data_IF_937094427011
#
_entry.id   IF_937094427011
#
_cell.length_a   1.000
_cell.length_b   1.000
_cell.length_c   1.000
_cell.angle_alpha   90.00
_cell.angle_beta   90.00
_cell.angle_gamma   90.00
#
_symmetry.space_group_name_H-M   'P 1'
#
loop_
_entity.id
_entity.type
_entity.pdbx_description
1 polymer ?
#
# COMPACT_ATOMS: atom_id res chain seq x y z
N UNK A 1 0.57 0.24 18.25
CA UNK A 1 0.66 1.88 19.00
C UNK A 1 -0.68 1.76 19.20
N UNK A 2 -1.89 2.40 18.65
CA UNK A 2 -3.09 2.37 18.37
C UNK A 2 -4.02 1.99 19.46
N UNK A 3 -3.80 0.64 19.22
CA UNK A 3 -4.51 -0.72 19.84
C UNK A 3 -3.78 -0.89 21.62
N UNK A 4 -2.61 -0.30 21.60
CA UNK A 4 -1.84 -0.68 23.18
C UNK A 4 -2.10 0.71 23.30
N UNK A 5 -2.31 1.92 23.08
CA UNK A 5 -2.89 3.37 23.43
C UNK A 5 -4.27 3.30 24.46
N UNK A 6 -4.97 2.09 23.83
CA UNK A 6 -6.44 1.66 24.45
C UNK A 6 -6.00 0.10 25.02
N UNK A 7 -5.41 -0.16 25.47
CA UNK A 7 -5.17 -0.98 26.67
C UNK A 7 -5.06 -2.16 25.97
N UNK A 8 -5.26 -2.64 24.93
CA UNK A 8 -4.81 -4.13 24.04
C UNK A 8 -3.12 -4.38 23.93
N UNK A 9 -2.58 -5.00 24.46
CA UNK A 9 -1.52 -6.21 24.45
C UNK A 9 -1.24 -6.61 23.36
N UNK A 10 -0.41 -6.40 22.38
CA UNK A 10 -0.16 -6.51 21.54
C UNK A 10 0.90 -7.62 21.57
N UNK A 11 0.68 -8.95 21.43
CA UNK A 11 1.99 -10.02 21.51
C UNK A 11 2.66 -10.17 20.07
N UNK A 12 2.56 -9.93 18.66
CA UNK A 12 2.91 -9.70 17.72
C UNK A 12 2.19 -9.34 16.73
N UNK A 13 2.80 -8.59 15.76
CA UNK A 13 2.73 -7.69 14.22
C UNK A 13 2.95 -8.86 13.22
N UNK A 14 2.44 -9.12 12.47
CA UNK A 14 2.39 -9.89 11.64
C UNK A 14 2.20 -8.49 9.91
N UNK A 15 3.59 -8.47 9.58
CA UNK A 15 3.51 -7.10 8.28
C UNK A 15 3.80 -7.64 6.54
N UNK A 16 2.59 -7.76 6.47
CA UNK A 16 2.63 -7.85 4.80
C UNK A 16 2.97 -6.74 3.95
N UNK A 17 3.68 -6.40 2.73
CA UNK A 17 3.90 -5.72 2.13
C UNK A 17 4.59 -5.10 1.35
N UNK A 18 4.82 -3.60 1.56
CA UNK A 18 5.64 -2.31 0.69
C UNK A 18 6.82 -2.33 1.36
N UNK A 19 8.04 -2.28 0.49
CA UNK A 19 8.80 -1.35 0.89
C UNK A 19 9.49 -0.41 2.42
N UNK A 20 10.60 -1.02 3.04
CA UNK A 20 10.33 -0.11 4.77
C UNK A 20 10.47 1.00 4.38
N UNK A 21 10.07 2.12 5.53
CA UNK A 21 9.82 3.36 5.17
C UNK A 21 11.32 4.38 5.05
N UNK A 22 12.73 3.76 5.60
CA UNK A 22 13.94 4.08 5.68
C UNK A 22 14.18 3.77 4.16
N UNK A 23 13.81 3.26 3.31
CA UNK A 23 13.84 3.13 1.65
C UNK A 23 13.10 3.83 0.81
N UNK A 24 12.58 5.43 1.07
CA UNK A 24 11.91 5.78 0.31
C UNK A 24 12.50 6.00 -1.11
N UNK A 25 11.10 6.06 -1.88
CA UNK A 25 11.52 6.58 -3.60
C UNK A 25 10.63 7.90 -3.67
N UNK A 26 10.93 8.58 -4.45
CA UNK A 26 9.70 9.80 -4.77
C UNK A 26 9.08 9.07 -6.52
N UNK A 27 8.29 7.92 -5.89
CA UNK A 27 6.97 7.36 -6.93
C UNK A 27 6.09 8.28 -7.07
N UNK A 28 5.28 8.22 -7.86
CA UNK A 28 4.22 8.96 -8.67
C UNK A 28 3.29 8.24 -9.48
N UNK A 29 3.41 7.14 -9.19
CA UNK A 29 2.08 6.60 -9.95
C UNK A 29 0.72 6.98 -10.46
N UNK A 30 0.36 7.53 -8.62
CA UNK A 30 -0.71 7.75 -8.60
C UNK A 30 -1.45 9.48 -9.32
N UNK A 31 -0.29 9.54 -9.88
CA UNK A 31 -0.79 11.14 -10.46
C UNK A 31 -0.18 10.47 -12.09
N UNK A 32 -0.34 9.65 -12.15
CA UNK A 32 -0.52 9.00 -14.31
C UNK A 32 -1.99 9.11 -14.50
N UNK A 33 -2.20 9.22 -15.57
CA UNK A 33 -3.66 8.85 -16.24
C UNK A 33 -3.53 7.66 -15.45
N UNK A 34 -5.13 6.83 -16.28
CA UNK A 34 -5.65 4.96 -15.94
C UNK A 34 -4.70 4.72 -16.46
N UNK A 35 -4.38 4.60 -17.66
CA UNK A 35 -3.43 3.70 -18.66
C UNK A 35 -2.19 3.45 -18.08
N UNK A 36 -1.58 5.06 -17.57
CA UNK A 36 -0.12 4.86 -16.79
C UNK A 36 0.44 4.14 -15.35
N UNK A 37 -1.58 3.97 -14.87
CA UNK A 37 -1.40 3.38 -13.88
C UNK A 37 -1.68 1.75 -13.69
N UNK A 38 -2.39 1.60 -14.39
CA UNK A 38 -3.07 0.09 -15.18
C UNK A 38 -1.65 -0.34 -15.71
N UNK A 39 -0.91 -0.05 -15.92
CA UNK A 39 0.66 -0.24 -16.74
C UNK A 39 1.47 -1.19 -15.51
N UNK A 40 1.67 -0.20 -14.57
CA UNK A 40 2.21 -0.32 -13.29
C UNK A 40 1.52 -1.07 -12.20
N UNK A 41 0.16 -1.41 -12.66
CA UNK A 41 -0.35 -2.74 -11.56
C UNK A 41 0.21 -3.76 -12.42
N UNK A 42 -0.34 -3.72 -13.58
CA UNK A 42 0.06 -5.06 -14.19
C UNK A 42 1.46 -5.57 -14.07
N UNK A 43 2.40 -4.82 -14.22
CA UNK A 43 3.78 -5.10 -13.96
C UNK A 43 4.17 -5.96 -12.27
N UNK A 44 3.36 -5.27 -11.93
CA UNK A 44 3.42 -6.05 -9.89
C UNK A 44 3.36 -7.52 -9.60
N UNK A 45 2.30 -7.98 -11.19
CA UNK A 45 1.73 -8.78 -11.02
C UNK A 45 1.58 -9.58 -9.55
N UNK A 46 0.40 -9.87 -8.45
CA UNK A 46 -0.20 -10.27 -7.75
C UNK A 46 -2.64 -10.28 -8.12
N UNK A 47 -2.33 -9.49 -9.32
CA UNK A 47 -3.43 -9.46 -9.47
C UNK A 47 -3.70 -10.34 -11.04
N UNK A 48 -4.62 -11.30 -10.66
CA UNK A 48 -5.19 -11.91 -12.21
C UNK A 48 -5.75 -11.36 -13.17
N UNK A 49 -4.80 -11.82 -14.32
CA UNK A 49 -5.18 -10.92 -15.19
C UNK A 49 -6.50 -10.82 -15.84
N UNK A 50 -7.34 -11.74 -15.58
CA UNK A 50 -8.93 -11.85 -15.99
C UNK A 50 -10.10 -10.51 -15.36
N UNK A 51 -8.96 -10.00 -14.05
CA UNK A 51 -9.53 -8.80 -13.25
C UNK A 51 -9.38 -7.75 -13.96
N UNK A 52 -8.38 -7.77 -14.55
CA UNK A 52 -7.43 -6.43 -15.37
C UNK A 52 -8.31 -6.86 -16.76
N UNK A 53 -8.57 -7.51 -17.26
CA UNK A 53 -9.38 -7.69 -18.35
C UNK A 53 -10.70 -7.49 -19.24
N UNK A 54 -11.25 -6.91 -17.66
CA UNK A 54 -13.02 -6.27 -17.79
C UNK A 54 -12.63 -5.19 -17.39
N UNK A 55 -13.01 -4.40 -18.50
CA UNK A 55 -13.33 -2.71 -18.15
C UNK A 55 -14.29 -2.77 -17.16
N UNK A 56 -15.48 -2.59 -17.06
CA UNK A 56 -16.43 -2.34 -16.05
C UNK A 56 -15.63 -2.71 -14.59
N UNK A 57 -14.94 -3.82 -14.37
CA UNK A 57 -14.13 -3.65 -13.31
C UNK A 57 -13.07 -3.10 -12.54
N UNK A 58 -12.01 -3.22 -13.99
CA UNK A 58 -11.26 -1.58 -14.18
C UNK A 58 -11.61 -0.68 -13.54
N UNK A 59 -12.64 -0.05 -14.20
CA UNK A 59 -13.37 1.20 -14.18
C UNK A 59 -13.82 1.19 -12.52
N UNK A 60 -14.40 0.00 -11.84
CA UNK A 60 -14.96 0.39 -10.37
C UNK A 60 -13.81 0.23 -9.30
N UNK A 61 -12.73 -0.37 -10.07
CA UNK A 61 -11.35 -0.39 -8.82
C UNK A 61 -10.28 0.39 -9.14
N UNK A 62 -10.42 1.36 -10.37
CA UNK A 62 -9.16 2.42 -10.52
C UNK A 62 -9.69 3.72 -9.74
N UNK A 63 -10.79 4.17 -8.55
CA UNK A 63 -10.70 4.95 -7.42
C UNK A 63 -9.71 4.36 -6.22
N UNK A 64 -10.05 3.15 -6.24
CA UNK A 64 -9.45 2.44 -4.75
C UNK A 64 -7.89 2.85 -5.56
N UNK A 65 -7.53 1.96 -6.47
CA UNK A 65 -6.50 1.49 -6.48
C UNK A 65 -5.17 2.81 -6.59
N UNK A 66 -5.82 4.04 -6.94
CA UNK A 66 -5.47 5.52 -7.19
C UNK A 66 -4.78 5.98 -5.95
N UNK A 67 -5.87 5.20 -4.81
CA UNK A 67 -5.51 6.31 -3.28
C UNK A 67 -4.64 5.45 -2.54
N UNK A 68 -4.42 3.90 -2.92
CA UNK A 68 -3.86 2.82 -2.32
C UNK A 68 -1.85 3.33 -2.63
N UNK A 69 -2.15 3.70 -4.24
CA UNK A 69 -0.74 4.11 -4.48
C UNK A 69 -0.70 5.34 -3.88
N UNK A 70 -1.76 6.47 -3.82
CA UNK A 70 -1.37 7.70 -3.03
C UNK A 70 -0.68 7.43 -1.89
N UNK A 71 -1.46 6.65 -1.16
CA UNK A 71 -1.12 6.19 0.12
C UNK A 71 0.26 6.17 0.36
N UNK A 72 0.90 5.25 -0.13
CA UNK A 72 2.08 4.00 -0.17
C UNK A 72 2.92 5.62 -0.69
N UNK A 73 3.08 5.83 -1.65
CA UNK A 73 4.15 6.90 -2.02
C UNK A 73 4.20 8.03 -1.52
N UNK A 74 3.25 8.61 -0.74
CA UNK A 74 3.27 9.53 0.23
C UNK A 74 3.55 9.59 1.16
N UNK A 75 3.41 8.35 1.92
CA UNK A 75 3.43 7.87 2.95
C UNK A 75 4.99 8.21 3.80
N UNK A 76 5.87 9.27 4.47
CA UNK A 76 6.85 9.60 5.56
C UNK A 76 6.27 9.22 6.83
N UNK A 77 7.26 8.12 7.11
CA UNK A 77 7.71 7.95 8.71
C UNK A 77 7.78 8.98 9.58
N UNK A 78 6.99 9.19 10.59
CA UNK A 78 7.10 9.96 11.75
C UNK A 78 8.26 9.57 12.49
N UNK A 79 9.34 9.57 12.75
CA UNK A 79 10.13 8.61 14.24
C UNK A 79 9.27 8.81 15.43
N UNK A 80 9.59 7.84 16.04
CA UNK A 80 9.30 7.49 17.54
C UNK A 80 9.23 6.34 18.09
N UNK A 81 8.59 6.45 19.71
CA UNK A 81 9.35 4.88 20.25
C UNK A 81 9.62 3.53 19.31
N UNK A 82 10.21 2.55 19.49
CA UNK A 82 10.16 1.28 18.47
C UNK A 82 8.73 0.74 19.19
N UNK A 83 8.41 -0.13 18.19
CA UNK A 83 7.27 -1.15 18.70
C UNK A 83 8.13 -2.47 19.84
N UNK A 84 7.12 -2.37 20.67
CA UNK A 84 7.42 -2.87 21.86
C UNK A 84 6.84 -4.79 21.59
N UNK A 85 6.53 -5.31 20.71
CA UNK A 85 6.37 -6.62 20.45
C UNK A 85 7.39 -6.63 18.96
N UNK A 86 7.53 -8.19 19.25
CA UNK A 86 8.70 -8.71 17.55
C UNK A 86 7.39 -8.72 16.37
N UNK A 87 8.14 -8.57 15.29
CA UNK A 87 7.51 -8.12 14.05
C UNK A 87 7.99 -9.55 13.08
N UNK A 88 7.18 -9.64 11.89
CA UNK A 88 7.27 -10.97 10.75
C UNK A 88 6.67 -10.62 9.71
#
# INVERSE_FOLDING_TARGET
RLLQARGTDVCHLFASGRRAPSRFRDERVHLRDDEGLLADVRELSGTDPRVLGDPEVVRMALPALRADYRAAETYRYAPGPPLTCPIT
#
